data_IF_759538947573
#
_entry.id   IF_759538947573
#
_cell.length_a   1.000
_cell.length_b   1.000
_cell.length_c   1.000
_cell.angle_alpha   90.00
_cell.angle_beta   90.00
_cell.angle_gamma   90.00
#
_symmetry.space_group_name_H-M   'P 1'
#
loop_
_entity.id
_entity.type
_entity.pdbx_description
1 polymer ?
#
# COMPACT_ATOMS: atom_id res chain seq x y z
N UNK A 1 6.08 30.40 -24.16
CA UNK A 1 5.59 29.24 -22.33
C UNK A 1 5.92 28.17 -23.48
N UNK A 2 7.00 27.38 -22.95
CA UNK A 2 6.47 25.45 -23.58
C UNK A 2 5.23 25.14 -22.21
N UNK A 3 4.57 24.32 -23.27
CA UNK A 3 3.67 23.14 -22.63
C UNK A 3 4.78 22.64 -21.11
N UNK A 4 3.92 22.00 -19.94
CA UNK A 4 4.19 21.81 -18.73
C UNK A 4 3.80 20.28 -19.50
N UNK A 5 5.07 19.33 -19.47
CA UNK A 5 5.23 17.91 -19.69
C UNK A 5 4.98 17.60 -18.30
N UNK A 6 4.64 16.52 -18.21
CA UNK A 6 4.43 15.77 -16.94
C UNK A 6 5.73 14.34 -16.85
N UNK A 7 6.18 14.21 -16.35
CA UNK A 7 7.27 13.56 -15.61
C UNK A 7 7.08 12.07 -16.41
N UNK A 8 5.94 12.01 -16.49
CA UNK A 8 5.35 10.57 -17.11
C UNK A 8 5.26 10.67 -18.95
N UNK A 9 5.73 12.00 -19.30
CA UNK A 9 5.68 12.35 -21.01
C UNK A 9 7.28 12.20 -21.32
N UNK A 10 8.33 11.95 -20.56
CA UNK A 10 9.90 12.00 -20.95
C UNK A 10 10.14 10.32 -20.95
N UNK A 11 11.02 10.19 -22.56
CA UNK A 11 11.22 8.57 -22.33
C UNK A 11 11.83 8.22 -21.50
N UNK A 12 12.21 7.40 -20.78
CA UNK A 12 13.00 6.03 -20.15
C UNK A 12 11.65 5.60 -19.11
N UNK A 13 12.22 5.29 -17.72
CA UNK A 13 11.62 3.82 -16.58
C UNK A 13 10.31 4.64 -16.15
N UNK A 14 10.93 6.25 -15.89
CA UNK A 14 9.07 6.94 -15.22
C UNK A 14 8.02 6.34 -16.47
N UNK A 15 8.42 6.75 -17.68
CA UNK A 15 7.19 6.37 -18.61
C UNK A 15 6.23 4.62 -18.65
N UNK A 16 7.53 4.06 -18.76
CA UNK A 16 7.67 2.09 -18.79
C UNK A 16 6.93 2.00 -17.09
N UNK A 17 7.35 2.22 -16.45
CA UNK A 17 6.64 1.91 -15.34
C UNK A 17 4.91 2.63 -15.00
N UNK A 18 4.81 3.80 -15.46
CA UNK A 18 3.64 4.34 -15.64
C UNK A 18 2.58 3.50 -16.54
N UNK A 19 3.01 2.46 -17.65
CA UNK A 19 2.47 2.01 -18.41
C UNK A 19 1.80 0.80 -17.90
N UNK A 20 2.68 0.23 -17.13
CA UNK A 20 3.24 -1.28 -16.64
C UNK A 20 1.86 -0.88 -15.41
N UNK A 21 1.78 0.14 -14.43
CA UNK A 21 1.05 0.46 -13.43
C UNK A 21 -0.69 0.69 -14.14
N UNK A 22 -0.97 0.93 -15.36
CA UNK A 22 -1.98 1.06 -15.93
C UNK A 22 -2.52 -0.14 -16.59
N UNK A 23 -1.61 -1.04 -16.87
CA UNK A 23 -1.94 -2.48 -16.70
C UNK A 23 -2.59 -2.82 -15.77
N UNK A 24 -1.41 -3.20 -14.91
CA UNK A 24 -1.98 -3.96 -12.85
C UNK A 24 -3.26 -2.69 -12.93
N UNK A 25 -4.07 -2.05 -13.43
CA UNK A 25 -5.07 -1.42 -12.58
C UNK A 25 -6.24 -2.02 -13.43
N UNK A 26 -5.79 -2.75 -14.84
CA UNK A 26 -6.97 -3.78 -15.21
C UNK A 26 -7.30 -4.94 -15.23
N UNK A 27 -5.96 -5.41 -14.86
CA UNK A 27 -5.73 -7.04 -14.30
C UNK A 27 -6.85 -7.28 -13.24
N UNK A 28 -7.36 -8.88 -13.47
CA UNK A 28 -8.31 -9.24 -11.89
C UNK A 28 -7.58 -10.66 -12.01
N UNK A 29 -6.61 -10.43 -12.28
CA UNK A 29 -5.50 -12.39 -12.11
C UNK A 29 -4.61 -12.01 -10.94
N UNK A 30 -4.42 -12.50 -9.75
CA UNK A 30 -3.36 -12.61 -8.88
C UNK A 30 -1.87 -12.60 -9.14
N UNK A 31 -2.10 -13.53 -10.35
CA UNK A 31 -0.37 -14.02 -10.55
C UNK A 31 0.19 -12.99 -11.78
N UNK A 32 -0.88 -12.25 -12.48
CA UNK A 32 -0.34 -11.36 -13.23
C UNK A 32 -0.21 -10.32 -12.60
N UNK A 33 -1.12 -9.38 -11.55
CA UNK A 33 -0.83 -8.38 -10.91
C UNK A 33 0.61 -8.84 -9.90
N UNK A 34 0.49 -9.38 -9.65
CA UNK A 34 2.07 -9.61 -9.03
C UNK A 34 3.39 -9.76 -9.84
N UNK A 35 3.34 -10.44 -11.20
CA UNK A 35 4.17 -10.29 -12.10
C UNK A 35 4.27 -8.49 -12.98
N UNK A 36 3.23 -8.08 -13.45
CA UNK A 36 3.24 -6.28 -13.66
C UNK A 36 3.98 -6.20 -12.41
N UNK A 37 3.70 -5.80 -11.12
CA UNK A 37 4.34 -5.14 -9.82
C UNK A 37 5.89 -5.40 -9.70
N UNK A 38 6.26 -6.87 -9.71
CA UNK A 38 7.68 -7.25 -10.11
C UNK A 38 8.36 -6.33 -11.28
N UNK A 39 8.00 -6.47 -12.07
CA UNK A 39 8.82 -5.39 -13.16
C UNK A 39 8.57 -4.47 -13.09
N UNK A 40 8.08 -3.51 -12.00
CA UNK A 40 7.99 -1.51 -11.89
C UNK A 40 9.06 -1.92 -10.80
N UNK A 41 9.04 -2.80 -10.00
CA UNK A 41 10.04 -2.53 -9.00
C UNK A 41 11.91 -3.06 -9.73
N UNK A 42 11.55 -3.81 -10.67
CA UNK A 42 12.74 -3.95 -11.35
C UNK A 42 13.43 -2.57 -12.02
N UNK A 43 12.39 -1.96 -12.40
CA UNK A 43 12.44 -0.28 -13.18
C UNK A 43 13.42 0.53 -12.18
N UNK A 44 12.62 0.14 -10.69
CA UNK A 44 13.22 1.22 -9.41
C UNK A 44 14.35 0.98 -8.88
N UNK A 45 14.67 -0.44 -9.15
CA UNK A 45 16.24 -0.75 -9.02
C UNK A 45 17.04 -0.12 -10.05
N UNK A 46 17.02 -0.38 -11.50
CA UNK A 46 17.81 0.28 -12.49
C UNK A 46 18.16 1.90 -12.11
N UNK A 47 16.31 2.62 -11.56
CA UNK A 47 16.54 4.18 -11.39
C UNK A 47 16.95 4.43 -10.33
N UNK A 48 16.83 4.14 -9.27
CA UNK A 48 17.15 4.60 -7.49
C UNK A 48 15.87 5.63 -7.09
N UNK A 49 14.64 5.32 -7.62
CA UNK A 49 13.31 6.13 -7.79
C UNK A 49 13.61 6.76 -5.91
N UNK A 50 14.03 5.71 -5.06
CA UNK A 50 14.01 6.21 -3.68
C UNK A 50 14.90 4.75 -3.31
N UNK A 51 15.70 5.25 -1.77
CA UNK A 51 16.15 4.19 -0.87
C UNK A 51 15.83 3.66 0.00
N UNK A 52 15.34 3.19 0.62
CA UNK A 52 14.60 2.66 1.46
C UNK A 52 15.98 2.49 2.71
N UNK A 53 15.73 3.25 4.17
CA UNK A 53 16.67 2.84 4.78
C UNK A 53 16.19 2.35 6.27
N UNK A 54 14.64 2.71 6.79
CA UNK A 54 14.29 1.35 7.78
C UNK A 54 12.69 1.82 7.68
N UNK A 55 11.82 0.89 8.13
CA UNK A 55 10.64 0.66 8.01
C UNK A 55 10.29 1.29 9.31
N UNK A 56 8.50 2.14 10.01
CA UNK A 56 8.63 2.95 10.91
C UNK A 56 8.50 1.04 12.27
N UNK A 57 9.05 1.46 13.15
CA UNK A 57 8.59 0.29 14.53
C UNK A 57 7.20 0.18 14.47
N UNK A 58 6.82 -1.15 14.86
CA UNK A 58 5.57 -1.34 15.31
C UNK A 58 5.01 -0.59 16.29
N UNK A 59 3.71 -0.54 15.99
CA UNK A 59 2.66 0.31 16.99
C UNK A 59 2.08 -0.74 17.62
N UNK A 60 1.14 -0.20 18.88
CA UNK A 60 0.29 -0.71 19.83
C UNK A 60 -1.06 -0.58 19.95
N UNK A 61 -1.70 -1.17 20.56
CA UNK A 61 -3.00 -1.09 20.28
C UNK A 61 -3.37 -0.99 22.12
N UNK A 62 -4.27 -0.57 23.07
CA UNK A 62 -4.53 -0.92 24.48
C UNK A 62 -5.84 -1.20 24.14
N UNK A 63 -6.76 -2.22 24.69
CA UNK A 63 -7.84 -2.79 25.35
C UNK A 63 -7.89 -3.01 26.95
N UNK A 64 -9.37 -2.30 27.36
CA UNK A 64 -9.73 -3.11 28.71
C UNK A 64 -9.80 -4.62 28.39
N UNK A 65 -9.00 -5.58 29.91
CA UNK A 65 -9.19 -6.73 29.64
C UNK A 65 -10.74 -7.55 29.70
N UNK A 66 -11.45 -6.66 30.34
CA UNK A 66 -13.36 -7.04 29.91
C UNK A 66 -14.01 -6.82 28.83
N UNK A 67 -13.13 -6.33 27.69
CA UNK A 67 -13.58 -5.70 26.54
C UNK A 67 -13.27 -6.98 25.38
N UNK A 68 -13.96 -7.61 24.68
CA UNK A 68 -13.78 -8.87 23.85
C UNK A 68 -13.98 -8.92 22.04
N UNK A 69 -13.53 -10.05 21.65
CA UNK A 69 -13.58 -9.44 20.45
C UNK A 69 -12.93 -8.90 19.38
N UNK A 70 -11.92 -7.75 20.44
CA UNK A 70 -11.02 -7.20 19.80
C UNK A 70 -9.64 -7.91 18.52
N UNK A 71 -9.25 -8.03 17.81
CA UNK A 71 -8.20 -8.52 17.47
C UNK A 71 -6.73 -8.28 17.98
N UNK A 72 -5.71 -9.41 18.09
CA UNK A 72 -4.89 -9.09 18.91
C UNK A 72 -3.40 -8.14 17.75
N UNK A 73 -4.01 -8.30 16.68
CA UNK A 73 -3.11 -7.59 15.54
C UNK A 73 -4.07 -6.67 15.01
N UNK A 74 -3.52 -5.60 14.70
CA UNK A 74 -4.19 -4.82 13.58
C UNK A 74 -3.27 -3.64 12.85
N UNK A 75 -3.59 -3.72 11.74
CA UNK A 75 -3.39 -2.72 10.14
C UNK A 75 -3.62 -1.57 10.58
N UNK A 76 -2.38 -0.63 10.56
CA UNK A 76 -2.32 0.98 10.40
C UNK A 76 -2.52 1.35 9.45
N UNK A 77 -3.53 2.30 8.50
CA UNK A 77 -3.48 2.51 7.57
C UNK A 77 -4.14 4.10 7.38
N UNK A 78 -3.87 4.68 6.16
CA UNK A 78 -4.44 6.03 6.39
C UNK A 78 -5.92 6.06 5.63
N UNK A 79 -5.81 5.30 4.65
CA UNK A 79 -7.03 4.78 3.96
C UNK A 79 -7.52 4.10 4.08
N UNK A 80 -7.18 3.04 4.81
CA UNK A 80 -8.72 1.98 6.01
C UNK A 80 -7.98 2.31 7.73
N UNK A 81 -8.89 3.65 8.34
CA UNK A 81 -8.19 3.70 9.24
C UNK A 81 -8.78 3.03 10.61
N UNK A 82 -7.27 3.10 10.95
CA UNK A 82 -7.90 1.80 12.08
C UNK A 82 -8.63 2.78 13.52
N UNK A 83 -9.74 1.81 14.20
CA UNK A 83 -9.76 0.76 14.22
C UNK A 83 -10.90 0.36 13.34
N UNK A 84 -12.10 0.95 12.63
CA UNK A 84 -12.77 0.90 11.89
C UNK A 84 -12.89 -0.78 10.95
N UNK A 85 -11.36 -1.45 10.59
CA UNK A 85 -11.23 -2.67 9.41
C UNK A 85 -11.27 -3.67 10.60
N UNK A 86 -11.39 -3.36 12.00
CA UNK A 86 -11.62 -4.80 12.64
C UNK A 86 -13.34 -4.94 12.99
N UNK A 87 -14.13 -4.34 12.57
CA UNK A 87 -15.12 -4.74 12.81
C UNK A 87 -15.85 -4.56 14.35
N UNK A 88 -15.62 -3.50 14.19
CA UNK A 88 -16.05 -2.88 15.89
C UNK A 88 -17.10 -2.80 16.21
N UNK A 89 -18.38 -2.96 15.19
CA UNK A 89 -19.36 -2.96 15.85
C UNK A 89 -19.71 -4.60 16.39
N UNK A 90 -18.79 -5.64 16.22
CA UNK A 90 -18.60 -6.69 16.84
C UNK A 90 -18.17 -7.01 18.28
N UNK A 91 -18.21 -6.13 18.88
CA UNK A 91 -17.12 -5.92 20.20
C UNK A 91 -18.14 -5.86 21.05
N UNK A 92 -17.50 -6.50 22.34
CA UNK A 92 -18.39 -6.85 23.59
C UNK A 92 -18.01 -6.34 25.05
N UNK A 93 -18.73 -6.10 25.84
CA UNK A 93 -17.97 -6.08 27.05
C UNK A 93 -18.66 -7.20 27.75
N UNK A 94 -17.40 -7.88 28.24
CA UNK A 94 -17.39 -9.66 29.48
C UNK A 94 -17.71 -8.80 30.85
N UNK A 95 -19.02 -9.62 31.51
CA UNK A 95 -19.30 -8.95 32.76
C UNK A 95 -18.46 -9.79 33.96
#
# INVERSE_FOLDING_TARGET
MLPYRRPTDHPGGTTRGAAIYDELKNTGDPAAHQDLMAQILAIAEEQFYAIGISLPAPGYGIRKNYVRNVPAVTFQAYLHPTPAPTNTTTYWFDG
#
